data_IF_342258504616
#
_entry.id   IF_342258504616
#
_cell.length_a   1.000
_cell.length_b   1.000
_cell.length_c   1.000
_cell.angle_alpha   90.00
_cell.angle_beta   90.00
_cell.angle_gamma   90.00
#
_symmetry.space_group_name_H-M   'P 1'
#
loop_
_entity.id
_entity.type
_entity.pdbx_description
1 polymer ?
#
# COMPACT_ATOMS: atom_id res chain seq x y z
N UNK A 1 20.55 26.46 59.99
CA UNK A 1 20.12 24.96 59.60
C UNK A 1 19.25 24.16 59.03
N UNK A 2 17.77 24.84 59.67
CA UNK A 2 16.91 23.99 58.58
C UNK A 2 16.75 24.34 56.89
N UNK A 3 17.42 25.25 56.44
CA UNK A 3 17.47 25.51 55.11
C UNK A 3 18.39 24.44 54.12
N UNK A 4 19.72 24.21 55.08
CA UNK A 4 20.81 23.13 54.68
C UNK A 4 20.18 21.81 54.49
N UNK A 5 19.31 21.77 55.21
CA UNK A 5 18.42 19.84 55.53
C UNK A 5 17.60 20.16 54.36
N UNK A 6 16.84 21.00 54.28
CA UNK A 6 16.11 20.87 52.45
C UNK A 6 16.65 20.67 51.94
N UNK A 7 18.04 21.25 51.47
CA UNK A 7 18.81 21.31 50.20
C UNK A 7 19.50 19.87 49.83
N UNK A 8 20.12 19.45 51.22
CA UNK A 8 20.45 17.91 51.71
C UNK A 8 19.24 16.91 51.45
N UNK A 9 18.49 17.65 51.36
CA UNK A 9 17.41 16.45 51.18
C UNK A 9 16.50 15.93 50.03
N UNK A 10 16.30 17.47 49.33
CA UNK A 10 16.62 17.49 47.79
C UNK A 10 17.28 16.77 46.78
N UNK A 11 18.96 16.97 47.14
CA UNK A 11 19.61 16.08 46.48
C UNK A 11 19.50 14.67 46.32
N UNK A 12 19.14 13.91 46.90
CA UNK A 12 18.97 12.22 46.77
C UNK A 12 17.57 12.15 45.82
N UNK A 13 16.79 13.25 45.94
CA UNK A 13 15.55 12.79 44.77
C UNK A 13 16.08 13.66 43.66
N UNK A 14 16.57 14.28 43.18
CA UNK A 14 17.36 14.70 41.81
C UNK A 14 18.31 13.64 41.46
N UNK A 15 18.52 13.19 42.37
CA UNK A 15 19.48 11.56 42.53
C UNK A 15 18.99 10.02 41.89
N UNK A 16 17.65 10.60 42.44
CA UNK A 16 16.93 9.40 42.04
C UNK A 16 16.58 8.62 40.18
N UNK A 17 17.57 8.07 39.70
CA UNK A 17 17.41 7.95 38.41
C UNK A 17 16.37 7.38 38.13
N UNK A 18 15.22 7.73 37.69
CA UNK A 18 13.82 7.23 37.39
C UNK A 18 14.46 5.94 35.99
N UNK A 19 13.98 4.83 36.18
CA UNK A 19 13.96 4.30 34.90
C UNK A 19 14.22 5.14 33.64
N UNK A 20 15.22 4.95 32.62
CA UNK A 20 14.90 5.43 31.80
C UNK A 20 14.07 5.27 31.02
N UNK A 21 12.84 6.42 30.63
CA UNK A 21 11.72 5.71 29.96
C UNK A 21 12.06 6.11 28.51
N UNK A 22 12.29 4.62 28.11
CA UNK A 22 12.42 4.65 26.82
C UNK A 22 11.23 5.13 25.91
N UNK A 23 12.27 6.37 25.00
CA UNK A 23 10.85 6.75 24.51
C UNK A 23 10.21 5.94 22.98
N UNK A 24 9.61 5.69 23.72
CA UNK A 24 8.52 4.67 22.38
C UNK A 24 7.20 5.47 21.69
N UNK A 25 7.06 5.35 20.45
CA UNK A 25 5.75 5.98 19.51
C UNK A 25 5.78 4.69 18.31
N UNK A 26 4.28 5.19 18.42
CA UNK A 26 4.11 4.46 17.44
C UNK A 26 3.59 5.42 15.76
N UNK A 27 4.48 4.64 14.61
CA UNK A 27 4.41 5.50 13.41
C UNK A 27 3.29 4.37 12.46
N UNK A 28 2.02 4.81 11.79
CA UNK A 28 1.34 4.07 10.98
C UNK A 28 1.53 4.63 9.56
N UNK A 29 1.61 3.90 8.45
CA UNK A 29 1.94 4.08 7.35
C UNK A 29 0.70 3.53 6.56
N UNK A 30 0.39 3.14 5.59
CA UNK A 30 -0.85 3.09 4.49
C UNK A 30 0.02 2.36 2.96
N UNK A 31 0.62 1.48 3.04
CA UNK A 31 1.35 0.74 1.77
C UNK A 31 2.58 0.83 1.92
N UNK A 32 3.03 1.62 2.77
CA UNK A 32 4.96 2.10 2.39
C UNK A 32 5.57 2.30 3.20
N UNK A 33 5.49 0.52 3.81
CA UNK A 33 6.01 0.01 4.98
C UNK A 33 7.88 0.00 5.01
N UNK A 34 7.93 -0.84 4.24
CA UNK A 34 9.75 -1.16 3.91
C UNK A 34 10.29 0.45 4.01
N UNK A 35 9.94 1.16 3.11
CA UNK A 35 10.53 2.34 2.86
C UNK A 35 10.61 3.22 4.06
N UNK A 36 9.33 3.50 4.76
CA UNK A 36 9.56 4.01 6.34
C UNK A 36 10.48 3.14 7.15
N UNK A 37 10.76 2.12 7.43
CA UNK A 37 11.43 1.40 8.17
C UNK A 37 12.86 1.56 7.98
N UNK A 38 13.37 1.18 6.41
CA UNK A 38 14.45 2.02 6.02
C UNK A 38 14.61 2.96 6.28
N UNK A 39 14.00 4.27 6.02
CA UNK A 39 14.45 5.31 6.12
C UNK A 39 14.38 5.96 7.98
N UNK A 40 13.60 5.36 8.83
CA UNK A 40 14.34 5.44 10.49
C UNK A 40 15.67 4.83 10.67
N UNK A 41 15.86 4.00 9.99
CA UNK A 41 17.17 3.17 10.45
C UNK A 41 18.54 3.15 9.47
N UNK A 42 17.50 3.93 8.57
CA UNK A 42 19.26 5.05 7.96
C UNK A 42 19.30 5.94 8.90
N UNK A 43 18.97 6.69 9.00
CA UNK A 43 19.08 7.94 10.27
C UNK A 43 19.77 7.21 11.17
N UNK A 44 19.07 6.10 12.05
CA UNK A 44 19.64 6.32 13.21
C UNK A 44 21.38 5.99 13.16
N UNK A 45 21.40 5.37 11.86
CA UNK A 45 22.91 4.91 11.55
C UNK A 45 23.54 6.03 11.44
N UNK A 46 23.13 7.19 10.63
CA UNK A 46 23.60 8.93 10.49
C UNK A 46 23.93 8.97 12.12
N UNK A 47 23.04 9.00 12.70
CA UNK A 47 23.38 9.78 13.93
C UNK A 47 24.02 8.98 14.76
N UNK A 48 24.36 7.73 14.78
CA UNK A 48 25.64 6.71 16.00
C UNK A 48 26.69 6.81 15.19
N UNK A 49 26.94 7.52 13.93
CA UNK A 49 28.22 7.65 13.18
C UNK A 49 28.83 9.01 13.90
N UNK A 50 30.41 8.46 14.52
CA UNK A 50 31.34 9.30 15.27
C UNK A 50 31.86 10.24 14.34
N UNK A 51 31.55 10.40 12.67
CA UNK A 51 31.93 11.55 11.69
C UNK A 51 30.50 12.66 12.00
N UNK A 52 29.66 11.91 12.31
CA UNK A 52 28.64 13.60 12.96
C UNK A 52 28.66 14.04 13.60
N UNK A 53 28.85 13.24 14.65
CA UNK A 53 29.52 14.13 15.96
C UNK A 53 30.73 15.06 15.84
N UNK A 54 31.51 14.29 15.21
CA UNK A 54 32.90 15.46 14.93
C UNK A 54 32.09 16.50 14.06
N UNK A 55 31.27 16.76 13.14
CA UNK A 55 30.76 17.83 12.41
C UNK A 55 29.77 18.77 12.94
N UNK A 56 29.24 17.72 14.35
CA UNK A 56 28.27 18.54 15.29
C UNK A 56 29.26 19.56 15.99
N UNK A 57 30.27 19.28 16.57
CA UNK A 57 31.63 19.86 16.98
C UNK A 57 31.94 20.99 16.31
N UNK A 58 32.23 20.48 14.95
CA UNK A 58 32.81 21.78 13.64
C UNK A 58 31.81 22.60 13.88
N UNK A 59 30.53 22.77 13.42
CA UNK A 59 29.75 23.43 13.20
C UNK A 59 29.05 24.43 14.30
N UNK A 60 29.27 23.42 15.48
CA UNK A 60 28.78 24.45 16.79
C UNK A 60 30.08 25.38 17.07
N UNK A 61 31.28 24.85 16.70
CA UNK A 61 32.35 26.12 17.29
C UNK A 61 32.37 27.22 16.12
N UNK A 62 32.15 26.72 14.91
CA UNK A 62 32.08 27.50 13.62
C UNK A 62 30.67 28.72 14.23
N UNK A 63 29.77 27.87 14.51
CA UNK A 63 28.26 28.68 14.58
C UNK A 63 28.31 29.62 15.78
N UNK A 64 28.94 29.13 17.03
CA UNK A 64 28.83 30.13 18.09
C UNK A 64 29.51 31.25 17.75
N UNK A 65 31.51 30.58 17.17
CA UNK A 65 32.31 31.86 16.93
C UNK A 65 31.48 32.87 16.23
N UNK A 66 30.86 32.48 15.27
CA UNK A 66 30.51 33.51 13.88
C UNK A 66 29.04 34.37 14.25
N UNK A 67 28.47 33.63 15.66
CA UNK A 67 27.22 34.43 16.42
C UNK A 67 27.60 34.83 17.53
N UNK A 68 28.76 35.03 18.18
CA UNK A 68 29.29 35.83 18.90
C UNK A 68 29.91 36.92 18.50
N UNK A 69 31.03 37.34 17.52
CA UNK A 69 31.26 37.99 16.60
C UNK A 69 30.06 38.74 15.98
N UNK A 70 29.07 38.70 15.64
CA UNK A 70 27.50 39.20 15.23
C UNK A 70 27.09 39.87 16.02
N UNK A 71 27.08 39.71 17.26
CA UNK A 71 25.88 40.19 18.42
C UNK A 71 27.20 40.72 19.36
N UNK A 72 28.67 41.05 18.81
CA UNK A 72 29.23 42.11 19.49
C UNK A 72 29.40 43.41 18.65
N UNK A 73 29.15 42.94 17.16
CA UNK A 73 29.32 44.01 16.38
C UNK A 73 28.41 44.72 16.56
N UNK A 74 27.11 44.23 16.75
CA UNK A 74 25.57 44.91 16.94
C UNK A 74 25.55 46.05 18.65
N UNK A 75 26.68 45.93 19.38
CA UNK A 75 26.51 46.94 20.08
C UNK A 75 25.57 47.17 21.54
N UNK A 76 24.80 45.81 21.50
CA UNK A 76 23.66 46.11 22.79
C UNK A 76 23.92 44.86 23.71
N UNK A 77 24.59 45.56 24.66
CA UNK A 77 24.45 44.06 26.14
C UNK A 77 23.42 43.65 26.35
N UNK A 78 22.31 43.36 26.50
CA UNK A 78 21.22 42.75 25.70
C UNK A 78 21.31 41.88 24.83
N UNK A 79 22.10 42.40 23.53
CA UNK A 79 21.79 41.45 22.42
C UNK A 79 22.88 39.99 23.04
N UNK A 80 24.01 40.51 23.42
CA UNK A 80 24.80 39.25 24.23
C UNK A 80 24.22 38.32 25.37
N UNK A 81 23.51 38.84 25.89
CA UNK A 81 22.63 37.62 27.13
C UNK A 81 21.96 37.47 26.24
N UNK A 82 20.93 37.77 25.09
CA UNK A 82 19.87 37.26 24.58
C UNK A 82 20.69 35.77 23.40
N UNK A 83 22.14 35.90 23.26
CA UNK A 83 23.15 35.27 22.68
C UNK A 83 22.90 33.95 23.26
N UNK A 84 23.96 33.93 24.13
CA UNK A 84 23.94 33.20 25.04
C UNK A 84 22.64 32.07 25.95
N UNK A 85 21.74 32.95 25.83
CA UNK A 85 20.66 32.04 26.51
C UNK A 85 20.25 31.40 25.07
N UNK A 86 20.11 31.84 23.88
CA UNK A 86 19.82 31.12 22.58
C UNK A 86 20.77 29.75 22.69
N UNK A 87 22.09 29.93 22.70
CA UNK A 87 22.94 29.03 22.76
C UNK A 87 22.70 28.29 23.38
N UNK A 88 22.44 28.29 24.72
CA UNK A 88 22.09 27.21 25.99
C UNK A 88 20.91 26.57 25.18
N UNK A 89 19.97 26.94 24.54
CA UNK A 89 18.50 26.44 24.51
C UNK A 89 18.96 25.30 23.66
N UNK A 90 19.96 25.52 22.42
CA UNK A 90 20.48 24.54 21.45
C UNK A 90 21.09 23.50 22.00
N UNK A 91 22.09 23.44 22.61
CA UNK A 91 22.56 23.01 23.25
C UNK A 91 21.49 21.56 24.23
N UNK A 92 20.59 22.46 25.35
CA UNK A 92 19.74 21.70 25.71
C UNK A 92 18.89 20.91 24.90
N UNK A 93 18.33 21.20 23.48
CA UNK A 93 17.59 20.98 22.54
C UNK A 93 18.51 19.51 21.73
N UNK A 94 19.80 19.86 21.31
CA UNK A 94 20.77 18.64 21.10
C UNK A 94 20.96 17.74 22.41
N UNK A 95 21.33 18.19 23.27
CA UNK A 95 22.13 16.96 24.16
C UNK A 95 20.46 16.13 24.86
N UNK A 96 19.08 16.75 25.18
CA UNK A 96 18.12 16.77 25.66
C UNK A 96 17.11 15.67 24.57
N UNK A 97 17.38 15.87 22.75
CA UNK A 97 16.78 15.51 22.17
C UNK A 97 17.11 14.47 21.01
N UNK A 98 17.99 14.93 20.49
CA UNK A 98 19.29 14.55 19.30
C UNK A 98 19.96 13.73 20.10
N UNK A 99 20.84 13.69 21.01
CA UNK A 99 21.53 12.86 21.24
C UNK A 99 21.42 11.50 22.30
N UNK A 100 19.59 12.17 22.71
CA UNK A 100 18.87 10.65 23.19
C UNK A 100 18.42 9.84 21.75
N UNK A 101 18.38 9.02 22.16
CA UNK A 101 17.31 7.64 21.42
C UNK A 101 16.31 6.55 22.08
N UNK A 102 15.55 6.81 21.13
CA UNK A 102 14.95 5.58 21.85
C UNK A 102 14.04 4.82 20.56
N UNK A 103 12.87 4.16 20.46
CA UNK A 103 12.46 3.06 19.76
C UNK A 103 11.09 3.70 18.80
N UNK A 104 10.96 3.07 17.70
CA UNK A 104 9.50 3.51 16.45
C UNK A 104 9.25 2.52 16.21
N UNK A 105 7.91 2.27 16.54
CA UNK A 105 7.14 1.09 15.95
C UNK A 105 6.57 1.52 14.89
N UNK A 106 6.65 0.98 13.66
CA UNK A 106 6.16 0.96 12.59
C UNK A 106 4.94 0.03 12.05
N UNK A 107 4.24 0.62 11.92
CA UNK A 107 2.46 -0.50 11.57
C UNK A 107 2.70 0.48 10.10
N UNK A 108 2.07 -0.94 9.43
CA UNK A 108 1.04 -0.62 8.26
C UNK A 108 -0.29 -0.99 8.15
N UNK A 109 -1.15 -0.36 8.23
CA UNK A 109 -2.35 -0.30 8.18
C UNK A 109 -3.25 -1.42 7.26
N UNK A 110 -2.70 -1.01 6.03
CA UNK A 110 -3.04 -1.79 5.01
C UNK A 110 -2.61 -3.52 4.98
N UNK A 111 -1.23 -3.70 4.77
CA UNK A 111 -1.04 -4.94 5.06
C UNK A 111 -1.04 -5.73 6.08
N UNK A 112 -1.50 -5.00 7.13
CA UNK A 112 -1.37 -5.40 8.65
C UNK A 112 0.41 -6.45 8.83
N UNK A 113 1.30 -5.68 8.97
CA UNK A 113 2.99 -5.18 8.63
C UNK A 113 3.40 -4.65 10.56
N UNK A 114 4.23 -5.14 10.88
CA UNK A 114 4.75 -4.44 12.49
C UNK A 114 6.52 -4.52 12.21
N UNK A 115 7.53 -3.48 12.41
CA UNK A 115 8.43 -3.68 12.67
C UNK A 115 9.30 -2.62 13.67
N UNK A 116 9.75 -2.89 14.63
CA UNK A 116 10.37 -2.18 15.52
C UNK A 116 11.85 -1.66 15.56
N UNK A 117 11.85 -0.14 15.24
CA UNK A 117 13.58 0.39 14.89
C UNK A 117 13.92 1.16 15.94
N UNK A 118 14.91 0.83 16.56
CA UNK A 118 15.55 1.48 17.31
C UNK A 118 16.74 2.18 17.39
N UNK A 119 17.32 2.91 18.39
CA UNK A 119 18.00 3.91 18.20
C UNK A 119 17.66 5.25 17.30
N UNK A 120 16.43 5.68 17.03
CA UNK A 120 16.49 6.52 16.61
C UNK A 120 16.23 8.43 17.41
N UNK A 121 16.58 9.12 17.48
CA UNK A 121 16.62 10.16 17.89
C UNK A 121 15.58 11.05 18.30
N UNK A 122 15.46 11.10 19.68
CA UNK A 122 14.31 11.53 20.13
C UNK A 122 13.17 12.85 19.90
N UNK A 123 14.48 13.28 19.38
CA UNK A 123 13.25 14.73 18.30
C UNK A 123 12.51 14.43 17.30
N UNK A 124 12.66 13.10 16.48
CA UNK A 124 12.46 12.64 15.36
C UNK A 124 11.27 11.67 15.92
N UNK A 125 11.37 10.89 17.00
CA UNK A 125 10.33 9.64 17.69
C UNK A 125 9.47 11.13 17.62
N UNK A 126 9.82 12.19 18.55
CA UNK A 126 8.20 13.04 19.25
C UNK A 126 7.69 13.34 17.92
N UNK A 127 8.28 14.36 16.84
CA UNK A 127 7.96 15.17 15.96
C UNK A 127 7.34 14.00 14.64
N UNK A 128 7.49 13.06 14.44
CA UNK A 128 7.37 12.08 13.55
C UNK A 128 5.75 11.20 14.31
N UNK A 129 5.56 11.26 15.55
CA UNK A 129 4.94 10.70 16.37
C UNK A 129 3.82 11.54 16.22
N UNK A 130 3.97 12.52 16.78
CA UNK A 130 2.57 13.63 16.99
C UNK A 130 2.52 13.78 15.91
N UNK A 131 2.82 13.97 14.67
CA UNK A 131 2.41 14.43 13.29
C UNK A 131 1.66 13.27 12.69
N UNK A 132 2.19 11.76 13.26
CA UNK A 132 1.71 10.96 12.36
C UNK A 132 0.55 10.48 13.16
N UNK A 133 0.40 10.78 14.64
CA UNK A 133 -1.01 10.58 15.51
C UNK A 133 -2.14 11.40 14.97
N UNK A 134 -1.75 12.81 14.52
CA UNK A 134 -2.64 13.71 14.15
C UNK A 134 -3.30 13.21 12.84
N UNK A 135 -2.68 12.70 11.73
CA UNK A 135 -2.46 12.34 10.42
C UNK A 135 -4.06 11.05 10.76
N UNK A 136 -3.27 10.19 11.20
CA UNK A 136 -4.31 8.72 11.85
C UNK A 136 -4.85 9.31 12.60
N UNK A 137 -5.35 9.96 13.48
CA UNK A 137 -6.84 10.77 14.54
C UNK A 137 -7.45 11.44 12.97
N UNK A 138 -7.26 12.12 11.85
CA UNK A 138 -8.32 12.51 11.05
C UNK A 138 -8.17 11.56 9.89
N UNK A 139 -7.93 10.85 9.36
CA UNK A 139 -7.85 9.47 8.32
C UNK A 139 -8.88 8.50 8.91
N UNK A 140 -9.03 8.00 10.58
CA UNK A 140 -9.62 7.39 10.89
C UNK A 140 -11.01 8.25 11.34
N UNK A 141 -11.09 9.46 11.22
CA UNK A 141 -12.66 9.87 11.01
C UNK A 141 -12.91 10.61 9.90
N UNK A 142 -11.91 10.40 8.75
CA UNK A 142 -12.52 10.19 7.17
C UNK A 142 -13.28 8.54 7.21
N UNK A 143 -12.40 7.79 7.55
CA UNK A 143 -13.07 6.10 7.33
C UNK A 143 -14.20 6.07 8.47
N UNK A 144 -14.21 6.44 9.44
CA UNK A 144 -15.35 6.16 10.47
C UNK A 144 -17.01 7.11 9.86
N UNK A 145 -16.63 8.28 8.54
CA UNK A 145 -17.57 9.15 8.33
C UNK A 145 -17.84 8.27 6.46
N UNK A 146 -16.98 6.88 6.32
CA UNK A 146 -17.68 6.46 5.36
C UNK A 146 -18.60 5.32 5.62
N UNK A 147 -19.52 5.21 4.94
CA UNK A 147 -20.62 4.79 4.85
C UNK A 147 -20.34 2.87 4.58
N UNK A 148 -19.05 2.89 3.48
CA UNK A 148 -18.94 1.14 2.74
C UNK A 148 -17.38 0.86 3.70
N UNK A 149 -17.58 -0.22 4.58
CA UNK A 149 -16.50 -0.79 5.17
C UNK A 149 -15.31 -0.96 4.20
N UNK A 150 -15.41 -1.39 3.19
CA UNK A 150 -14.71 -1.76 1.97
C UNK A 150 -14.21 -0.27 1.19
N UNK A 151 -14.37 1.12 1.62
CA UNK A 151 -14.59 1.84 1.26
C UNK A 151 -13.65 2.57 2.24
N UNK A 152 -12.70 1.91 3.11
CA UNK A 152 -11.95 2.75 4.65
C UNK A 152 -10.37 2.48 3.99
N UNK A 153 -9.69 3.86 4.32
CA UNK A 153 -8.90 4.48 3.41
C UNK A 153 -7.38 3.33 4.24
N UNK A 154 -7.69 2.84 5.47
CA UNK A 154 -7.13 2.34 6.08
C UNK A 154 -7.17 0.53 5.73
N UNK A 155 -7.59 0.20 4.93
CA UNK A 155 -7.72 -1.02 4.46
C UNK A 155 -7.41 -1.12 2.77
N UNK A 156 -7.59 0.53 1.79
CA UNK A 156 -7.18 0.71 0.38
C UNK A 156 -6.70 1.87 0.29
N UNK A 157 -6.22 1.95 1.27
CA UNK A 157 -5.10 2.96 0.96
C UNK A 157 -4.15 2.76 -0.45
N UNK A 158 -4.13 3.55 -1.08
CA UNK A 158 -3.46 3.78 -2.14
C UNK A 158 -4.36 3.03 -4.21
N UNK A 159 -5.33 2.48 -3.49
CA UNK A 159 -6.17 1.56 -4.20
C UNK A 159 -5.87 0.08 -4.03
N UNK A 160 -5.49 -0.18 -3.04
CA UNK A 160 -4.56 -1.46 -3.49
C UNK A 160 -5.59 -2.48 -3.28
N UNK A 161 -6.83 -2.57 -2.84
CA UNK A 161 -7.84 -3.70 -3.43
C UNK A 161 -7.92 -3.50 -4.75
N UNK A 162 -7.72 -2.39 -5.54
CA UNK A 162 -8.49 -2.74 -7.06
C UNK A 162 -7.33 -3.31 -7.57
N UNK A 163 -5.85 -3.28 -7.22
CA UNK A 163 -4.42 -3.57 -7.34
C UNK A 163 -4.26 -5.28 -7.30
N UNK A 164 -4.99 -5.36 -6.02
CA UNK A 164 -5.21 -6.99 -6.18
C UNK A 164 -5.92 -7.62 -6.23
N UNK A 165 -7.36 -6.97 -6.79
CA UNK A 165 -8.04 -7.62 -8.21
C UNK A 165 -7.66 -7.48 -9.21
N UNK A 166 -6.91 -6.55 -10.06
CA UNK A 166 -5.92 -6.80 -11.04
C UNK A 166 -5.12 -7.50 -11.28
N UNK A 167 -4.61 -8.22 -10.53
CA UNK A 167 -3.27 -9.00 -9.98
C UNK A 167 -3.95 -10.31 -9.86
N UNK A 168 -5.59 -10.40 -9.53
CA UNK A 168 -6.20 -11.36 -9.02
C UNK A 168 -6.34 -11.87 -10.70
N UNK A 169 -7.19 -11.01 -11.52
CA UNK A 169 -7.72 -11.19 -12.56
C UNK A 169 -6.84 -11.36 -13.47
N UNK A 170 -5.70 -10.78 -13.74
CA UNK A 170 -4.82 -10.82 -14.86
C UNK A 170 -3.73 -11.55 -14.50
N UNK A 171 -4.07 -12.73 -13.84
CA UNK A 171 -2.71 -13.52 -13.28
C UNK A 171 -2.97 -14.51 -14.49
N UNK A 172 -2.14 -14.20 -15.40
CA UNK A 172 -2.03 -14.41 -16.99
C UNK A 172 -1.12 -16.27 -16.96
N UNK A 173 -0.86 -16.57 -15.93
CA UNK A 173 0.14 -17.77 -15.57
C UNK A 173 -0.61 -18.89 -15.52
N UNK A 174 -0.83 -19.66 -16.55
CA UNK A 174 -1.23 -21.21 -16.06
C UNK A 174 -1.38 -21.65 -15.32
N UNK A 175 -2.94 -22.10 -14.61
CA UNK A 175 -3.31 -22.67 -14.13
C UNK A 175 -1.78 -23.74 -13.54
N UNK A 176 -1.55 -24.31 -12.33
CA UNK A 176 -0.43 -25.45 -12.15
C UNK A 176 -0.67 -26.59 -12.09
N UNK A 177 -2.18 -26.79 -12.62
CA UNK A 177 -2.81 -28.34 -12.79
C UNK A 177 -3.12 -27.93 -14.31
N UNK A 178 -2.38 -28.28 -14.81
CA UNK A 178 -2.29 -28.69 -16.35
C UNK A 178 -3.22 -29.60 -17.06
N UNK A 179 -3.47 -30.24 -16.48
CA UNK A 179 -4.31 -31.58 -16.67
C UNK A 179 -5.87 -31.08 -16.40
N UNK A 180 -5.95 -30.38 -15.53
CA UNK A 180 -7.73 -29.34 -15.02
C UNK A 180 -7.78 -28.70 -16.68
N UNK A 181 -6.69 -27.94 -17.10
CA UNK A 181 -6.48 -26.84 -17.77
C UNK A 181 -7.08 -27.57 -19.44
N UNK A 182 -6.69 -28.63 -19.41
CA UNK A 182 -6.23 -29.41 -20.72
C UNK A 182 -7.84 -30.15 -20.77
N UNK A 183 -8.55 -30.73 -19.32
CA UNK A 183 -9.78 -31.17 -19.78
C UNK A 183 -10.92 -29.87 -19.92
N UNK A 184 -10.34 -29.29 -19.48
CA UNK A 184 -11.31 -27.71 -19.45
C UNK A 184 -11.24 -26.81 -20.89
N UNK A 185 -10.12 -27.24 -21.47
CA UNK A 185 -10.31 -26.76 -23.05
C UNK A 185 -11.07 -27.46 -24.14
N UNK A 186 -11.11 -28.71 -23.44
CA UNK A 186 -11.53 -30.12 -24.50
C UNK A 186 -13.13 -30.02 -24.23
N UNK A 187 -13.01 -29.99 -23.09
CA UNK A 187 -14.53 -30.11 -22.20
C UNK A 187 -15.49 -28.70 -22.91
N UNK A 188 -14.99 -27.36 -23.04
CA UNK A 188 -15.47 -26.32 -23.98
C UNK A 188 -15.64 -26.62 -25.66
N UNK A 189 -14.42 -26.98 -26.25
CA UNK A 189 -14.26 -27.05 -27.32
C UNK A 189 -15.42 -28.39 -27.95
N UNK A 190 -15.93 -29.42 -27.19
CA UNK A 190 -16.70 -30.76 -27.68
C UNK A 190 -17.97 -30.25 -27.19
N UNK A 191 -18.01 -29.94 -25.88
CA UNK A 191 -19.41 -29.87 -25.44
C UNK A 191 -20.39 -28.68 -25.19
N UNK A 192 -19.73 -27.67 -25.58
CA UNK A 192 -20.39 -26.12 -26.18
C UNK A 192 -21.19 -26.43 -27.40
N UNK A 193 -20.13 -26.57 -28.48
CA UNK A 193 -20.77 -26.21 -29.85
C UNK A 193 -22.17 -27.57 -29.91
N UNK A 194 -22.55 -28.04 -29.43
CA UNK A 194 -23.25 -28.87 -29.33
C UNK A 194 -24.65 -27.83 -28.06
N UNK A 195 -24.20 -27.65 -27.28
CA UNK A 195 -25.21 -27.40 -26.29
C UNK A 195 -25.45 -26.05 -26.73
N UNK A 196 -24.81 -25.38 -27.47
CA UNK A 196 -25.57 -23.61 -28.00
C UNK A 196 -26.52 -23.44 -29.26
N UNK A 197 -26.87 -24.92 -30.12
CA UNK A 197 -27.26 -25.35 -31.44
C UNK A 197 -28.42 -26.25 -30.69
N UNK A 198 -28.08 -26.73 -29.63
CA UNK A 198 -29.67 -27.62 -29.52
C UNK A 198 -30.48 -27.15 -28.08
N UNK A 199 -32.09 -27.29 -28.59
CA UNK A 199 -32.78 -26.52 -27.68
C UNK A 199 -33.02 -27.67 -25.97
N UNK A 200 -32.38 -28.68 -26.12
CA UNK A 200 -32.21 -29.47 -25.30
C UNK A 200 -31.59 -29.10 -24.26
N UNK A 201 -30.28 -28.08 -24.36
CA UNK A 201 -29.78 -27.95 -23.34
C UNK A 201 -30.36 -26.20 -22.99
N UNK A 202 -30.60 -25.46 -21.82
CA UNK A 202 -31.05 -24.77 -21.24
C UNK A 202 -29.78 -23.48 -21.86
N UNK A 203 -28.75 -23.39 -22.30
CA UNK A 203 -27.39 -22.36 -22.55
C UNK A 203 -27.15 -22.59 -23.80
N UNK A 204 -26.95 -21.17 -24.54
CA UNK A 204 -26.51 -20.10 -25.56
C UNK A 204 -25.50 -19.46 -25.37
N UNK A 205 -25.20 -19.00 -26.65
CA UNK A 205 -23.85 -17.58 -26.26
C UNK A 205 -24.81 -16.55 -25.75
N UNK A 206 -26.31 -16.07 -25.52
CA UNK A 206 -26.39 -14.80 -24.43
C UNK A 206 -26.15 -15.15 -23.28
N UNK A 207 -26.83 -16.40 -22.85
CA UNK A 207 -26.67 -16.96 -21.52
C UNK A 207 -25.14 -17.16 -21.09
N UNK A 208 -24.29 -17.61 -22.08
CA UNK A 208 -22.68 -18.27 -21.42
C UNK A 208 -22.15 -16.47 -21.18
N UNK A 209 -22.19 -15.93 -22.64
CA UNK A 209 -21.33 -14.59 -22.35
C UNK A 209 -21.69 -13.23 -21.93
N UNK A 210 -23.11 -13.11 -20.90
CA UNK A 210 -23.76 -11.90 -20.94
C UNK A 210 -24.81 -12.35 -19.86
N UNK A 211 -25.57 -13.45 -20.06
CA UNK A 211 -26.73 -13.17 -18.33
C UNK A 211 -26.38 -14.13 -17.52
N UNK A 212 -25.59 -15.34 -17.88
CA UNK A 212 -24.73 -16.08 -16.61
C UNK A 212 -24.61 -15.67 -15.32
N UNK A 213 -25.17 -15.92 -14.35
CA UNK A 213 -24.95 -15.21 -12.86
C UNK A 213 -23.54 -15.92 -11.94
N UNK A 214 -24.17 -17.50 -12.64
CA UNK A 214 -22.53 -18.62 -11.99
C UNK A 214 -22.03 -19.23 -13.15
N UNK A 215 -20.92 -19.09 -13.41
CA UNK A 215 -20.14 -19.68 -14.18
C UNK A 215 -20.12 -21.32 -14.74
N UNK A 216 -19.63 -21.68 -12.76
CA UNK A 216 -19.98 -23.22 -12.90
C UNK A 216 -21.56 -23.68 -13.22
N UNK A 217 -22.18 -23.55 -13.04
CA UNK A 217 -23.84 -23.74 -13.05
C UNK A 217 -24.04 -23.65 -14.93
N UNK A 218 -23.53 -22.83 -15.38
CA UNK A 218 -23.63 -22.34 -16.82
C UNK A 218 -22.80 -23.43 -17.53
N UNK A 219 -21.26 -23.90 -16.86
CA UNK A 219 -20.99 -25.10 -17.28
C UNK A 219 -21.75 -26.26 -17.01
N UNK A 220 -22.01 -26.21 -16.21
CA UNK A 220 -23.13 -27.88 -16.21
C UNK A 220 -23.92 -27.61 -17.11
N UNK A 221 -24.76 -26.85 -16.94
CA UNK A 221 -25.71 -26.92 -18.04
C UNK A 221 -25.10 -27.33 -19.81
N UNK A 222 -24.40 -27.51 -19.84
CA UNK A 222 -23.58 -28.14 -21.32
C UNK A 222 -23.31 -28.99 -21.22
N UNK A 223 -23.41 -30.18 -20.13
CA UNK A 223 -23.15 -31.34 -20.08
C UNK A 223 -24.49 -32.25 -20.82
N UNK A 224 -23.77 -32.94 -21.01
CA UNK A 224 -25.01 -34.03 -21.69
C UNK A 224 -24.17 -35.62 -21.68
N UNK A 225 -25.25 -36.83 -22.27
CA UNK A 225 -24.68 -37.74 -21.71
C UNK A 225 -24.17 -38.92 -23.39
N UNK A 226 -24.76 -37.75 -24.48
CA UNK A 226 -24.43 -37.92 -25.66
C UNK A 226 -23.42 -37.32 -26.46
N UNK A 227 -23.01 -36.45 -25.64
CA UNK A 227 -21.63 -35.51 -25.98
C UNK A 227 -20.06 -36.27 -25.34
N UNK A 228 -19.19 -36.46 -26.17
CA UNK A 228 -17.72 -36.56 -25.31
C UNK A 228 -16.84 -35.51 -25.72
N UNK A 229 -15.98 -35.93 -23.95
CA UNK A 229 -14.60 -34.91 -24.29
C UNK A 229 -13.89 -35.52 -23.82
N UNK A 230 -12.59 -35.21 -23.64
CA UNK A 230 -11.61 -36.36 -23.19
C UNK A 230 -10.85 -35.44 -21.92
N UNK A 231 -11.37 -36.22 -21.06
CA UNK A 231 -10.51 -36.08 -19.58
C UNK A 231 -9.07 -36.57 -19.48
N UNK A 232 -8.19 -35.63 -18.78
CA UNK A 232 -6.43 -35.69 -18.85
C UNK A 232 -6.51 -36.16 -17.11
N UNK A 233 -5.45 -36.79 -16.62
CA UNK A 233 -4.90 -36.66 -15.49
C UNK A 233 -3.73 -36.81 -15.02
N UNK A 234 -2.86 -36.33 -13.90
CA UNK A 234 -1.90 -37.32 -14.38
C UNK A 234 -1.38 -38.29 -13.73
N UNK A 235 -2.19 -39.80 -13.61
CA UNK A 235 -2.22 -41.10 -14.24
C UNK A 235 -2.91 -41.09 -15.35
N UNK A 236 -3.01 -40.77 -15.81
CA UNK A 236 -3.41 -40.99 -17.42
C UNK A 236 -3.14 -39.67 -18.13
N UNK A 237 -1.62 -39.25 -19.19
CA UNK A 237 -1.60 -38.40 -19.66
C UNK A 237 -2.09 -38.05 -20.64
N UNK A 238 -2.44 -39.66 -21.48
CA UNK A 238 -2.98 -39.63 -23.15
C UNK A 238 -4.71 -39.47 -22.49
N UNK A 239 -4.89 -39.09 -21.68
CA UNK A 239 -6.51 -39.06 -21.71
C UNK A 239 -7.83 -39.65 -21.87
N UNK A 240 -8.78 -40.04 -21.04
CA UNK A 240 -9.88 -40.78 -21.16
C UNK A 240 -11.13 -40.25 -21.75
N UNK A 241 -11.61 -40.66 -22.98
CA UNK A 241 -12.38 -40.05 -23.54
C UNK A 241 -14.12 -40.54 -22.72
N UNK A 242 -14.71 -39.48 -22.30
CA UNK A 242 -15.83 -39.66 -21.28
C UNK A 242 -17.10 -39.09 -22.10
N UNK A 243 -18.03 -39.19 -21.61
CA UNK A 243 -19.50 -38.41 -21.68
C UNK A 243 -19.05 -36.75 -21.00
N UNK A 244 -19.57 -35.86 -21.42
CA UNK A 244 -20.01 -33.86 -21.19
C UNK A 244 -20.15 -34.39 -19.89
N UNK A 245 -20.66 -35.29 -19.08
CA UNK A 245 -21.69 -35.63 -18.13
C UNK A 245 -20.60 -36.29 -17.13
N UNK A 246 -19.96 -36.75 -17.41
CA UNK A 246 -18.73 -37.18 -16.27
C UNK A 246 -17.51 -36.54 -16.49
N UNK A 247 -17.23 -35.64 -17.80
CA UNK A 247 -16.50 -34.90 -17.83
C UNK A 247 -16.59 -33.63 -16.66
N UNK A 248 -17.67 -33.26 -16.86
CA UNK A 248 -18.01 -31.92 -15.95
C UNK A 248 -17.89 -32.96 -14.59
N UNK A 249 -18.56 -33.51 -13.91
CA UNK A 249 -18.39 -34.61 -12.89
C UNK A 249 -17.12 -34.19 -12.53
N UNK A 250 -16.11 -34.58 -13.45
CA UNK A 250 -14.95 -34.31 -13.07
C UNK A 250 -14.08 -33.41 -13.30
N UNK A 251 -14.06 -32.40 -13.42
CA UNK A 251 -13.95 -30.64 -13.29
C UNK A 251 -14.52 -30.22 -12.17
N UNK A 252 -15.83 -30.02 -12.02
CA UNK A 252 -16.47 -29.89 -10.13
C UNK A 252 -15.75 -30.45 -9.56
N UNK A 253 -15.55 -31.38 -9.39
CA UNK A 253 -15.08 -32.03 -8.48
C UNK A 253 -13.22 -31.40 -7.89
N UNK A 254 -12.76 -31.53 -8.84
CA UNK A 254 -11.58 -30.61 -9.04
C UNK A 254 -11.59 -28.88 -8.32
N UNK A 255 -12.45 -28.42 -9.51
CA UNK A 255 -12.77 -26.79 -8.98
C UNK A 255 -13.15 -27.03 -7.39
N UNK A 256 -13.75 -27.76 -6.91
CA UNK A 256 -13.96 -27.93 -5.02
C UNK A 256 -12.65 -27.83 -4.22
N UNK A 257 -12.07 -28.04 -4.88
CA UNK A 257 -10.44 -28.69 -3.94
C UNK A 257 -9.87 -27.22 -3.94
N UNK A 258 -10.05 -27.15 -2.01
CA UNK A 258 -9.85 -25.59 -1.34
C UNK A 258 -8.32 -25.46 -1.72
N UNK A 259 -7.48 -26.11 -2.18
CA UNK A 259 -6.14 -26.37 -2.76
C UNK A 259 -5.31 -25.47 -3.83
N UNK A 260 -6.40 -26.07 -4.86
CA UNK A 260 -6.23 -25.87 -6.50
C UNK A 260 -5.88 -24.73 -6.77
N UNK A 261 -6.16 -23.10 -5.90
CA UNK A 261 -5.50 -21.95 -6.36
C UNK A 261 -5.02 -21.44 -5.30
N UNK A 262 -4.42 -22.74 -4.80
CA UNK A 262 -3.74 -21.41 -3.32
C UNK A 262 -2.37 -21.10 -3.85
N UNK A 263 -1.61 -21.71 -5.03
CA UNK A 263 -0.54 -20.81 -5.58
C UNK A 263 -0.66 -19.38 -6.57
N UNK A 264 -1.78 -19.46 -7.20
CA UNK A 264 -2.68 -18.15 -7.90
C UNK A 264 -2.58 -17.23 -7.05
N UNK A 265 -2.89 -17.73 -5.46
CA UNK A 265 -3.50 -16.61 -4.41
C UNK A 265 -2.15 -16.29 -4.13
N UNK A 266 -1.48 -16.64 -4.21
CA UNK A 266 0.28 -17.07 -3.47
C UNK A 266 0.75 -15.77 -4.80
N UNK A 267 0.37 -15.80 -5.44
CA UNK A 267 0.90 -15.38 -6.65
C UNK A 267 0.20 -13.63 -6.83
N UNK A 268 -0.83 -13.67 -6.60
CA UNK A 268 -1.46 -12.25 -6.54
C UNK A 268 -1.25 -11.62 -5.60
N UNK A 269 -0.97 -12.20 -4.39
CA UNK A 269 -0.88 -11.15 -3.25
C UNK A 269 0.47 -11.06 -3.24
N UNK A 270 2.10 -11.51 -3.56
CA UNK A 270 2.89 -11.23 -4.10
C UNK A 270 3.29 -10.06 -4.48
N UNK A 271 2.16 -10.14 -5.97
CA UNK A 271 2.72 -9.37 -6.87
C UNK A 271 2.19 -8.14 -6.05
N UNK A 272 1.43 -7.63 -5.31
CA UNK A 272 0.94 -6.60 -4.68
C UNK A 272 1.76 -6.45 -3.46
N UNK A 273 2.83 -6.85 -3.04
CA UNK A 273 3.68 -7.13 -2.22
C UNK A 273 3.46 -7.17 -0.77
N UNK A 274 2.86 -8.10 -0.52
CA UNK A 274 2.38 -9.18 0.35
C UNK A 274 3.41 -10.06 0.73
N UNK A 275 3.66 -10.19 2.13
CA UNK A 275 4.85 -11.18 2.90
C UNK A 275 4.25 -13.02 3.07
N UNK A 276 4.21 -13.77 2.07
CA UNK A 276 3.49 -14.91 2.75
C UNK A 276 4.36 -15.84 3.92
N UNK A 277 5.99 -15.00 4.44
CA UNK A 277 6.12 -15.76 5.58
C UNK A 277 5.29 -15.20 6.91
N UNK A 278 4.53 -14.19 6.57
CA UNK A 278 4.21 -13.55 7.58
C UNK A 278 2.54 -13.93 7.59
N UNK A 279 1.84 -14.68 8.89
CA UNK A 279 0.67 -15.37 9.11
C UNK A 279 -0.75 -13.84 9.13
N UNK A 280 -0.14 -12.77 9.63
CA UNK A 280 -0.71 -11.86 10.11
C UNK A 280 -0.87 -10.98 8.51
N UNK A 281 -0.09 -11.19 7.29
CA UNK A 281 -0.27 -10.71 6.13
C UNK A 281 -0.72 -11.78 5.31
N UNK A 282 -0.59 -12.71 4.83
CA UNK A 282 -1.49 -14.04 4.69
C UNK A 282 -2.98 -13.73 4.50
N UNK A 283 -3.54 -13.64 6.17
CA UNK A 283 -4.66 -13.42 6.59
C UNK A 283 -5.72 -12.25 6.00
N UNK A 284 -4.28 -11.20 6.45
CA UNK A 284 -4.95 -9.76 5.51
C UNK A 284 -5.27 -10.01 4.15
N UNK A 285 -4.19 -10.42 3.39
CA UNK A 285 -4.90 -11.06 1.72
C UNK A 285 -5.65 -11.30 1.60
N UNK A 286 -5.92 -12.61 2.25
CA UNK A 286 -7.58 -13.64 2.22
C UNK A 286 -8.54 -12.87 2.37
N UNK A 287 -8.57 -12.15 3.23
CA UNK A 287 -9.56 -11.03 3.94
C UNK A 287 -10.18 -10.20 2.37
N UNK A 288 -9.06 -9.43 1.98
CA UNK A 288 -8.76 -8.30 1.21
C UNK A 288 -9.58 -9.18 0.18
N UNK A 289 -9.46 -10.07 -0.28
CA UNK A 289 -9.36 -10.68 -1.78
C UNK A 289 -11.21 -11.45 -1.67
N UNK A 290 -11.50 -11.67 -0.43
CA UNK A 290 -12.89 -11.91 -0.34
C UNK A 290 -13.64 -10.67 -0.22
N UNK A 291 -13.50 -9.59 0.28
CA UNK A 291 -13.74 -8.02 0.41
C UNK A 291 -14.24 -7.26 -0.96
N UNK A 292 -13.34 -7.84 -1.93
CA UNK A 292 -13.39 -7.48 -3.46
C UNK A 292 -14.57 -7.90 -3.52
N UNK A 293 -15.17 -9.22 -3.80
CA UNK A 293 -16.41 -9.34 -3.98
C UNK A 293 -17.62 -8.25 -3.87
N UNK A 294 -17.69 -8.01 -2.51
CA UNK A 294 -19.19 -6.73 -2.08
C UNK A 294 -18.47 -6.19 -2.62
N UNK A 295 -17.36 -4.74 -2.79
CA UNK A 295 -16.56 -3.88 -3.66
C UNK A 295 -17.23 -4.18 -4.95
N UNK A 296 -17.03 -5.03 -5.73
CA UNK A 296 -16.96 -4.91 -6.74
C UNK A 296 -18.01 -5.41 -8.01
N UNK A 297 -19.16 -6.57 -7.15
CA UNK A 297 -19.66 -7.57 -7.78
C UNK A 297 -20.90 -7.00 -6.85
N UNK A 298 -21.21 -6.69 -5.78
CA UNK A 298 -21.96 -6.02 -4.62
C UNK A 298 -22.60 -7.42 -4.49
N UNK A 299 -21.70 -8.51 -4.33
CA UNK A 299 -22.42 -9.89 -3.32
C UNK A 299 -21.35 -10.67 -2.74
N UNK A 300 -20.99 -11.47 -1.64
CA UNK A 300 -19.95 -11.58 -1.31
C UNK A 300 -19.24 -12.75 -1.99
N UNK A 301 -18.49 -12.88 -2.52
CA UNK A 301 -17.59 -14.25 -3.35
C UNK A 301 -16.94 -14.48 -2.64
N UNK A 302 -16.59 -16.18 -2.60
CA UNK A 302 -15.08 -16.33 -1.93
C UNK A 302 -14.15 -16.08 -2.62
N UNK A 303 -13.22 -16.45 -2.11
CA UNK A 303 -11.84 -16.39 -3.19
C UNK A 303 -11.61 -17.68 -3.50
N UNK A 304 -12.06 -18.62 -3.54
CA UNK A 304 -12.27 -20.06 -4.60
C UNK A 304 -13.18 -19.76 -5.62
N UNK A 305 -14.67 -19.14 -5.43
CA UNK A 305 -15.46 -18.78 -6.25
C UNK A 305 -14.72 -17.82 -7.53
N UNK A 306 -14.05 -16.50 -6.76
CA UNK A 306 -13.55 -15.70 -7.84
C UNK A 306 -12.65 -16.44 -9.10
N UNK A 307 -11.54 -16.73 -8.53
CA UNK A 307 -10.89 -17.40 -9.96
C UNK A 307 -11.47 -18.73 -10.00
N UNK A 308 -12.27 -19.63 -9.84
CA UNK A 308 -12.97 -20.40 -10.54
C UNK A 308 -13.71 -19.95 -11.43
N UNK A 309 -14.91 -18.52 -11.42
CA UNK A 309 -14.88 -18.08 -12.06
C UNK A 309 -13.83 -16.93 -13.66
N UNK A 310 -12.82 -16.63 -13.12
CA UNK A 310 -11.97 -16.15 -13.80
C UNK A 310 -11.26 -17.60 -15.18
N UNK A 311 -11.03 -18.65 -13.87
CA UNK A 311 -10.58 -19.71 -14.72
C UNK A 311 -11.83 -20.54 -16.30
N UNK A 312 -12.91 -20.32 -15.65
CA UNK A 312 -14.08 -21.08 -16.77
C UNK A 312 -14.15 -19.63 -17.68
N UNK A 313 -14.01 -18.82 -17.65
CA UNK A 313 -14.15 -17.38 -18.54
C UNK A 313 -13.03 -17.40 -19.31
N UNK A 314 -11.92 -17.26 -19.16
CA UNK A 314 -10.45 -17.45 -19.55
C UNK A 314 -10.62 -18.87 -20.92
N UNK A 315 -10.98 -19.87 -20.11
CA UNK A 315 -10.72 -21.22 -20.89
C UNK A 315 -11.94 -20.79 -22.37
N UNK A 316 -12.93 -20.42 -21.70
CA UNK A 316 -13.85 -20.08 -23.32
C UNK A 316 -13.52 -18.93 -23.91
N UNK A 317 -12.68 -17.89 -23.55
CA UNK A 317 -12.09 -16.83 -24.38
C UNK A 317 -10.84 -17.47 -25.35
N UNK A 318 -9.96 -18.25 -24.23
CA UNK A 318 -8.95 -18.98 -25.12
C UNK A 318 -9.16 -20.32 -26.27
N UNK A 319 -10.04 -20.57 -26.07
CA UNK A 319 -10.67 -21.91 -27.26
C UNK A 319 -11.09 -21.19 -28.00
N UNK A 320 -12.28 -20.17 -28.11
CA UNK A 320 -12.64 -19.58 -28.93
C UNK A 320 -11.88 -18.59 -30.18
N UNK A 321 -10.42 -18.15 -29.33
CA UNK A 321 -9.16 -17.60 -29.82
C UNK A 321 -8.53 -18.49 -30.88
N UNK A 322 -8.01 -19.60 -30.02
CA UNK A 322 -7.73 -20.71 -31.16
C UNK A 322 -8.49 -21.20 -32.26
N UNK A 323 -9.76 -21.29 -32.74
CA UNK A 323 -10.63 -21.79 -33.61
C UNK A 323 -10.20 -20.39 -34.62
N UNK A 324 -9.69 -19.54 -34.44
CA UNK A 324 -9.56 -19.01 -35.52
C UNK A 324 -7.95 -18.05 -35.48
N UNK A 325 -7.17 -18.39 -36.79
CA UNK A 325 -5.05 -18.35 -36.44
C UNK A 325 -5.10 -16.72 -36.32
N UNK A 326 -5.97 -16.13 -37.34
CA UNK A 326 -5.95 -14.52 -37.63
C UNK A 326 -5.95 -13.82 -36.15
N UNK A 327 -7.16 -14.06 -35.57
CA UNK A 327 -7.30 -14.14 -34.35
C UNK A 327 -6.58 -14.29 -32.86
N UNK A 328 -6.29 -15.29 -33.23
CA UNK A 328 -4.94 -15.90 -31.82
C UNK A 328 -3.75 -15.11 -32.05
N UNK A 329 -3.07 -15.00 -33.39
CA UNK A 329 -2.07 -13.61 -33.42
C UNK A 329 -2.71 -12.40 -32.91
N UNK A 330 -3.67 -11.51 -33.11
CA UNK A 330 -3.75 -9.98 -32.92
C UNK A 330 -3.97 -9.96 -31.24
N UNK A 331 -4.89 -11.05 -30.47
CA UNK A 331 -4.90 -11.17 -29.46
C UNK A 331 -3.38 -12.28 -28.92
N UNK A 332 -2.58 -12.88 -29.23
CA UNK A 332 -1.21 -13.01 -28.75
C UNK A 332 -0.28 -11.21 -28.98
N UNK A 333 -0.48 -10.83 -29.87
CA UNK A 333 -0.34 -9.22 -29.76
C UNK A 333 -1.02 -8.19 -28.71
N UNK A 334 -2.10 -8.46 -28.71
CA UNK A 334 -2.58 -7.20 -27.55
C UNK A 334 -2.29 -7.73 -26.32
N UNK A 335 -2.75 -9.09 -26.17
CA UNK A 335 -2.57 -9.44 -24.62
C UNK A 335 -0.76 -9.38 -24.23
N UNK A 336 0.18 -8.98 -25.28
CA UNK A 336 1.22 -8.97 -25.05
C UNK A 336 1.29 -7.17 -24.39
N UNK A 337 0.89 -6.46 -25.08
CA UNK A 337 0.52 -5.29 -25.00
C UNK A 337 -0.19 -5.07 -23.53
N UNK A 338 -1.34 -5.96 -23.05
CA UNK A 338 -2.03 -5.43 -22.08
C UNK A 338 -0.84 -6.44 -20.71
N UNK A 339 -0.23 -7.37 -20.71
CA UNK A 339 0.87 -7.49 -19.82
C UNK A 339 1.20 -6.53 -19.66
N UNK A 340 2.33 -5.49 -20.71
CA UNK A 340 3.15 -4.75 -20.57
C UNK A 340 2.47 -3.27 -19.76
N UNK A 341 1.09 -3.16 -20.32
CA UNK A 341 0.44 -2.08 -19.81
C UNK A 341 0.20 -2.62 -18.23
N UNK A 342 -0.69 -3.85 -17.72
CA UNK A 342 -0.96 -4.09 -16.88
C UNK A 342 0.01 -3.99 -15.46
N UNK A 343 0.96 -4.91 -15.89
CA UNK A 343 2.34 -4.31 -14.88
C UNK A 343 2.87 -3.08 -15.07
N UNK A 344 2.42 -2.46 -15.63
CA UNK A 344 3.10 -1.10 -15.90
C UNK A 344 2.18 -0.11 -14.93
N UNK A 345 0.92 -0.10 -14.79
CA UNK A 345 -0.10 0.48 -14.16
C UNK A 345 -0.35 -0.28 -12.75
N UNK A 346 -0.25 -1.53 -12.40
CA UNK A 346 -0.06 -2.06 -10.68
C UNK A 346 1.12 -1.90 -10.15
N UNK A 347 2.31 -1.54 -11.02
CA UNK A 347 3.45 -1.12 -10.22
C UNK A 347 3.43 0.60 -9.75
N UNK A 348 2.61 1.56 -11.07
CA UNK A 348 2.35 2.83 -11.02
C UNK A 348 1.35 3.06 -9.72
N UNK A 349 0.62 1.90 -9.13
CA UNK A 349 -0.39 2.57 -8.46
C UNK A 349 0.08 1.82 -7.18
N UNK A 350 1.08 1.07 -6.89
CA UNK A 350 1.50 0.74 -5.64
C UNK A 350 2.89 1.70 -5.40
N UNK A 351 3.24 2.24 -6.71
CA UNK A 351 4.42 3.25 -6.47
C UNK A 351 4.18 4.19 -5.80
N UNK A 352 2.77 4.97 -5.70
CA UNK A 352 1.98 6.20 -5.04
C UNK A 352 2.53 6.35 -3.62
N UNK A 353 2.19 5.36 -2.68
CA UNK A 353 2.19 4.93 -1.77
C UNK A 353 4.08 5.54 -0.96
N UNK A 354 4.30 4.63 -2.11
CA UNK A 354 6.07 4.20 -2.16
C UNK A 354 6.51 5.63 -2.08
N UNK A 355 5.94 6.98 -3.08
CA UNK A 355 6.06 7.99 -3.67
C UNK A 355 6.28 8.63 -2.04
N UNK A 356 5.16 8.78 -1.34
CA UNK A 356 4.92 9.48 -0.36
C UNK A 356 6.03 8.66 0.91
N UNK A 357 6.52 7.64 1.13
CA UNK A 357 7.60 7.33 1.91
C UNK A 357 8.39 7.60 1.33
N UNK A 358 8.93 7.40 0.29
CA UNK A 358 10.35 8.25 -0.50
C UNK A 358 10.50 9.35 -0.13
N UNK A 359 9.36 10.30 -0.13
CA UNK A 359 9.55 11.58 -0.04
C UNK A 359 10.07 11.83 1.27
N UNK A 360 9.33 11.26 2.12
CA UNK A 360 9.58 11.32 3.81
C UNK A 360 10.93 10.61 3.91
N UNK A 361 11.86 9.68 3.22
CA UNK A 361 12.68 9.32 3.43
C UNK A 361 13.33 10.42 2.96
N UNK A 362 13.58 11.16 1.61
CA UNK A 362 14.75 12.03 1.31
C UNK A 362 14.56 13.05 2.47
N UNK A 363 12.89 13.72 2.76
CA UNK A 363 13.19 14.76 3.88
C UNK A 363 13.87 14.28 5.44
N UNK A 364 13.66 12.94 5.81
CA UNK A 364 14.10 12.58 7.11
C UNK A 364 15.88 12.31 6.48
N UNK A 365 16.36 12.42 5.37
CA UNK A 365 17.48 12.97 5.09
C UNK A 365 18.32 13.67 5.44
N UNK A 366 17.28 15.25 4.93
CA UNK A 366 17.64 16.20 4.95
C UNK A 366 17.59 16.66 6.71
N UNK A 367 17.16 15.92 7.70
CA UNK A 367 17.10 15.99 8.80
C UNK A 367 18.48 16.09 9.95
N UNK A 368 19.58 15.13 9.17
CA UNK A 368 20.72 15.30 10.09
C UNK A 368 21.41 16.54 9.24
N UNK A 369 21.50 16.84 8.34
CA UNK A 369 22.40 17.70 7.58
C UNK A 369 21.71 19.52 8.30
N UNK A 370 19.65 19.63 8.59
CA UNK A 370 19.34 20.52 9.35
C UNK A 370 20.13 20.96 10.93
N UNK A 371 19.87 19.51 11.48
CA UNK A 371 20.09 19.65 12.97
C UNK A 371 21.62 20.07 13.13
N UNK A 372 22.78 19.85 12.23
CA UNK A 372 24.07 20.43 12.06
C UNK A 372 24.41 22.18 12.84
N UNK A 373 22.61 22.77 12.40
CA UNK A 373 23.01 23.86 12.76
C UNK A 373 22.35 24.32 14.30
N UNK A 374 21.90 23.10 14.30
CA UNK A 374 20.85 23.34 15.92
C UNK A 374 21.73 23.92 17.05
N UNK A 375 23.18 23.95 17.18
CA UNK A 375 24.15 24.58 17.90
C UNK A 375 24.09 26.10 17.70
N UNK A 376 23.72 26.84 16.81
CA UNK A 376 23.78 27.70 15.90
C UNK A 376 23.04 28.67 16.54
N UNK A 377 22.79 30.13 15.93
CA UNK A 377 22.23 31.00 16.49
C UNK A 377 20.88 31.13 15.96
N UNK A 378 20.88 30.30 14.54
CA UNK A 378 19.53 30.15 13.68
C UNK A 378 18.77 28.66 14.48
N UNK A 379 19.07 27.97 15.32
CA UNK A 379 18.79 26.99 15.83
C UNK A 379 17.13 27.23 15.91
N UNK A 380 16.28 27.75 16.17
CA UNK A 380 15.12 27.84 16.10
C UNK A 380 14.03 28.07 15.06
N UNK A 381 15.11 28.58 13.87
CA UNK A 381 14.31 28.35 12.73
C UNK A 381 14.64 27.00 11.92
N UNK A 382 15.73 26.29 12.23
CA UNK A 382 16.15 24.64 11.91
C UNK A 382 15.02 23.72 12.45
N UNK A 383 14.64 24.01 14.07
CA UNK A 383 13.79 23.06 14.53
C UNK A 383 12.46 23.57 13.75
N UNK A 384 12.21 24.91 13.34
CA UNK A 384 10.69 24.92 12.50
C UNK A 384 11.00 24.41 11.43
N UNK A 385 11.73 24.28 10.53
CA UNK A 385 12.41 23.51 9.04
C UNK A 385 11.93 22.40 9.26
N UNK A 386 12.54 21.76 10.18
CA UNK A 386 12.93 20.07 10.92
C UNK A 386 10.78 19.20 11.41
N UNK A 387 10.21 20.52 11.54
CA UNK A 387 8.43 19.99 12.23
C UNK A 387 8.10 20.87 11.37
N UNK A 388 8.14 21.34 10.35
CA UNK A 388 7.40 21.95 8.70
C UNK A 388 7.83 20.49 8.11
N UNK A 389 8.98 19.67 7.99
CA UNK A 389 8.68 18.87 7.07
C UNK A 389 7.94 17.52 7.44
N UNK A 390 7.47 17.50 8.92
CA UNK A 390 6.44 16.23 9.38
C UNK A 390 5.37 16.67 8.87
N UNK A 391 4.81 18.18 9.45
CA UNK A 391 3.51 18.69 9.11
C UNK A 391 3.40 18.59 7.80
N UNK A 392 4.33 18.38 6.84
CA UNK A 392 4.09 18.72 4.97
C UNK A 392 3.24 17.34 4.88
N UNK A 393 4.28 15.96 5.36
CA UNK A 393 4.44 15.09 5.28
C UNK A 393 3.05 13.97 5.79
N UNK A 394 2.49 14.32 7.28
CA UNK A 394 0.66 14.65 7.89
C UNK A 394 -0.59 14.91 7.06
N UNK A 395 -0.01 16.02 6.60
CA UNK A 395 -1.16 16.88 5.99
C UNK A 395 -1.11 16.30 4.45
N UNK A 396 -0.38 16.13 3.95
CA UNK A 396 -0.44 15.28 2.68
C UNK A 396 -1.01 13.67 3.02
N UNK A 397 -0.67 13.33 3.94
CA UNK A 397 -1.72 11.69 4.28
C UNK A 397 -2.97 11.99 4.20
N UNK A 398 -3.36 13.18 5.06
CA UNK A 398 -5.08 13.63 5.50
C UNK A 398 -5.99 14.11 3.87
N UNK A 399 -4.94 14.70 3.09
CA UNK A 399 -5.59 15.22 1.97
C UNK A 399 -5.77 13.90 1.04
N UNK A 400 -4.74 12.96 1.15
CA UNK A 400 -4.20 11.63 0.08
C UNK A 400 -6.15 10.73 0.75
N UNK A 401 -6.18 10.83 1.78
CA UNK A 401 -7.56 9.49 2.85
C UNK A 401 -8.40 10.50 1.73
N UNK A 402 -8.89 11.97 1.84
CA UNK A 402 -9.95 12.24 1.78
C UNK A 402 -10.33 12.35 0.06
N UNK A 403 -9.10 12.43 -1.08
CA UNK A 403 -9.17 12.15 -2.49
C UNK A 403 -8.87 10.99 -2.53
N UNK A 404 -9.14 9.86 -1.71
CA UNK A 404 -9.33 8.20 -1.92
C UNK A 404 -11.01 8.06 -1.51
N UNK A 405 -11.22 8.62 -0.99
CA UNK A 405 -13.03 8.91 -0.28
C UNK A 405 -13.39 9.11 -2.37
N UNK A 406 -13.13 10.47 -2.34
CA UNK A 406 -13.53 10.54 -3.41
C UNK A 406 -13.14 9.52 -5.01
N UNK A 407 -12.19 9.40 -5.13
CA UNK A 407 -11.56 8.48 -5.94
C UNK A 407 -12.78 7.20 -6.28
N UNK A 408 -12.66 6.29 -5.27
CA UNK A 408 -13.73 5.55 -4.86
C UNK A 408 -14.80 5.73 -5.36
N UNK A 409 -15.55 6.14 -5.01
CA UNK A 409 -16.68 6.76 -5.86
C UNK A 409 -16.90 6.38 -7.46
N UNK A 410 -16.08 6.94 -8.09
CA UNK A 410 -15.18 7.02 -9.71
C UNK A 410 -14.76 5.50 -9.94
N UNK A 411 -14.06 4.75 -9.29
CA UNK A 411 -13.14 3.60 -9.49
C UNK A 411 -14.51 2.77 -9.20
N UNK A 412 -15.13 2.77 -8.04
CA UNK A 412 -16.24 1.48 -8.01
C UNK A 412 -17.30 1.82 -9.33
N UNK A 413 -17.74 2.84 -9.87
CA UNK A 413 -18.26 2.85 -11.00
C UNK A 413 -18.40 2.84 -12.18
N UNK A 414 -16.76 1.98 -12.37
CA UNK A 414 -16.11 1.61 -13.43
C UNK A 414 -16.20 -0.17 -13.31
N UNK A 415 -16.68 -1.03 -12.34
CA UNK A 415 -16.36 -1.90 -11.90
C UNK A 415 -18.00 -2.30 -11.02
N UNK A 416 -19.18 -1.26 -11.07
CA UNK A 416 -20.36 -1.57 -10.86
C UNK A 416 -21.18 -2.17 -12.01
N UNK A 417 -20.52 -1.61 -13.22
CA UNK A 417 -21.15 -1.64 -14.38
C UNK A 417 -20.97 -3.81 -14.78
N UNK A 418 -19.93 -4.28 -13.85
CA UNK A 418 -20.36 -5.60 -13.74
C UNK A 418 -21.47 -6.01 -12.80
N UNK A 419 -21.77 -5.67 -12.01
CA UNK A 419 -22.10 -5.94 -10.74
C UNK A 419 -23.80 -6.16 -11.00
N UNK A 420 -24.01 -4.67 -11.88
CA UNK A 420 -25.39 -4.77 -12.77
C UNK A 420 -25.90 -5.62 -13.73
N UNK A 421 -24.71 -5.97 -14.46
CA UNK A 421 -24.89 -7.04 -15.34
C UNK A 421 -24.32 -8.39 -14.72
N UNK A 422 -24.96 -10.02 -15.53
CA UNK A 422 -24.31 -10.84 -15.28
C UNK A 422 -23.12 -11.38 -15.08
N UNK A 423 -22.41 -12.27 -14.73
CA UNK A 423 -21.66 -13.14 -14.40
C UNK A 423 -20.92 -14.04 -15.93
N UNK A 424 -21.30 -13.18 -16.85
CA UNK A 424 -20.79 -14.03 -17.84
C UNK A 424 -19.30 -14.40 -18.48
N UNK A 425 -18.98 -14.47 -19.24
CA UNK A 425 -17.59 -14.93 -19.96
C UNK A 425 -17.41 -13.47 -20.05
N UNK A 426 -17.67 -12.49 -20.81
CA UNK A 426 -17.67 -11.04 -21.11
C UNK A 426 -17.04 -10.24 -20.00
N UNK A 427 -17.80 -10.59 -19.05
CA UNK A 427 -17.75 -9.13 -17.41
C UNK A 427 -16.26 -9.73 -17.03
N UNK A 428 -15.59 -10.59 -17.26
CA UNK A 428 -14.43 -11.57 -16.58
C UNK A 428 -13.27 -11.50 -17.50
N UNK A 429 -13.58 -11.06 -18.74
CA UNK A 429 -12.75 -10.82 -20.06
C UNK A 429 -12.29 -9.31 -19.62
N UNK A 430 -13.66 -8.60 -19.64
CA UNK A 430 -13.10 -7.43 -19.53
C UNK A 430 -12.82 -6.66 -17.88
N UNK A 431 -12.56 -7.99 -16.75
CA UNK A 431 -12.25 -7.33 -15.64
C UNK A 431 -11.08 -6.67 -15.37
N UNK A 432 -10.10 -6.90 -15.86
CA UNK A 432 -8.55 -6.39 -16.13
C UNK A 432 -9.04 -5.04 -16.33
N UNK A 433 -9.45 -4.77 -17.51
CA UNK A 433 -9.74 -3.36 -18.34
C UNK A 433 -10.33 -2.53 -17.25
N UNK A 434 -11.42 -2.81 -16.49
CA UNK A 434 -11.97 -2.01 -15.97
C UNK A 434 -11.17 -1.85 -14.40
N UNK A 435 -10.53 -2.67 -13.80
CA UNK A 435 -9.60 -2.65 -12.76
C UNK A 435 -8.38 -1.63 -13.11
N UNK A 436 -7.52 -1.73 -14.32
CA UNK A 436 -6.40 -1.05 -14.47
C UNK A 436 -7.68 0.69 -14.82
N UNK A 437 -8.38 1.09 -15.42
CA UNK A 437 -9.40 2.06 -15.32
C UNK A 437 -9.50 2.80 -13.72
N UNK A 438 -9.94 1.84 -13.42
CA UNK A 438 -10.50 2.10 -11.98
C UNK A 438 -8.89 2.66 -11.20
N UNK A 439 -7.81 1.75 -11.38
CA UNK A 439 -6.26 2.29 -10.72
C UNK A 439 -6.16 3.69 -11.58
N UNK A 440 -5.90 3.65 -12.70
CA UNK A 440 -6.04 4.93 -12.92
C UNK A 440 -6.16 6.56 -12.06
N UNK A 441 -7.32 6.17 -11.86
CA UNK A 441 -7.97 7.01 -11.03
C UNK A 441 -7.33 7.27 -9.78
N UNK A 442 -7.12 6.51 -8.97
CA UNK A 442 -5.81 6.85 -8.05
C UNK A 442 -4.57 7.86 -8.39
N UNK A 443 -4.06 7.67 -9.57
CA UNK A 443 -3.28 8.44 -9.71
C UNK A 443 -2.86 9.96 -10.04
N UNK A 444 -3.56 10.05 -10.79
CA UNK A 444 -3.80 11.64 -10.83
C UNK A 444 -4.14 12.64 -9.58
N UNK A 445 -5.28 11.96 -8.69
CA UNK A 445 -5.81 12.68 -7.70
C UNK A 445 -4.81 13.11 -6.61
N UNK A 446 -3.93 11.87 -6.56
CA UNK A 446 -2.89 12.11 -5.19
C UNK A 446 -1.99 13.06 -5.45
N UNK A 447 -1.35 13.48 -6.84
CA UNK A 447 -0.17 14.05 -6.79
C UNK A 447 -0.57 15.66 -6.43
N UNK A 448 -1.88 15.91 -7.00
CA UNK A 448 -1.91 17.58 -6.31
C UNK A 448 -2.16 17.17 -4.94
N UNK A 449 -3.04 15.90 -4.24
CA UNK A 449 -2.67 16.35 -2.83
C UNK A 449 -0.78 17.01 -2.34
N UNK A 450 0.11 16.52 -2.85
CA UNK A 450 1.21 16.72 -2.42
C UNK A 450 1.55 18.40 -2.40
N UNK A 451 0.98 19.13 -3.92
CA UNK A 451 1.16 20.50 -4.26
C UNK A 451 0.17 21.53 -3.25
N UNK A 452 -1.07 20.99 -2.22
CA UNK A 452 -1.56 21.60 -1.71
C UNK A 452 -0.95 21.53 -0.51
N UNK A 453 -0.69 20.46 0.30
CA UNK A 453 -0.04 20.30 1.50
C UNK A 453 1.27 21.30 1.49
N UNK A 454 2.09 21.52 0.62
CA UNK A 454 3.06 22.02 0.20
C UNK A 454 2.75 23.65 0.39
N UNK A 455 1.77 24.38 -0.13
CA UNK A 455 1.40 25.46 -0.07
C UNK A 455 1.10 25.70 1.00
N UNK A 456 0.35 25.36 1.55
CA UNK A 456 -0.24 25.24 2.93
C UNK A 456 0.99 25.34 3.88
N UNK A 457 1.82 24.56 4.02
CA UNK A 457 2.71 24.18 4.77
C UNK A 457 3.90 25.63 5.04
N UNK A 458 3.88 26.09 3.86
CA UNK A 458 4.60 27.26 3.34
C UNK A 458 4.34 28.70 3.21
N UNK A 459 3.21 28.53 3.93
CA UNK A 459 2.17 29.82 3.84
C UNK A 459 2.58 29.65 5.00
N UNK A 460 1.75 28.45 5.84
CA UNK A 460 1.77 28.74 7.52
C UNK A 460 3.17 28.85 8.32
N UNK A 461 4.50 28.25 7.48
CA UNK A 461 5.48 28.17 8.27
C UNK A 461 6.41 29.19 7.90
N UNK A 462 6.47 30.15 7.01
CA UNK A 462 6.80 31.34 6.22
C UNK A 462 8.13 30.82 6.46
N UNK A 463 8.53 30.25 5.42
CA UNK A 463 9.98 29.84 4.77
C UNK A 463 10.66 31.12 3.91
N UNK A 464 9.84 32.27 4.97
CA UNK A 464 9.96 34.04 3.74
C UNK A 464 11.88 34.59 4.56
N UNK A 465 12.35 34.62 3.86
CA UNK A 465 13.68 35.51 4.43
C UNK A 465 14.06 36.73 4.81
N UNK A 466 13.07 37.08 5.84
CA UNK A 466 13.57 37.91 6.85
C UNK A 466 14.69 37.77 7.36
N UNK A 467 15.69 37.36 7.04
CA UNK A 467 17.40 37.41 7.30
C UNK A 467 17.72 38.90 8.19
N UNK A 468 17.30 39.43 7.40
CA UNK A 468 18.04 40.94 8.11
C UNK A 468 16.89 42.18 8.12
N UNK A 469 15.43 41.46 8.87
CA UNK A 469 14.35 43.02 9.10
C UNK A 469 13.91 42.59 10.37
N UNK A 470 14.14 43.67 10.99
CA UNK A 470 13.99 44.43 12.67
C UNK A 470 14.62 43.29 13.61
#
# INVERSE_FOLDING_TARGET
>A
MRRLARILATLPALLASSPAAAFETSFHTYGGFQETIDAFRAVSLIFADSRYETLVVIMATVGIGLGALLASARGSGIGLIAFGLQILVGIGLFVGMIATTGTVHVYDRVKNAHEAVGDVPVLLILVAGTTNMIERAMVETIDDNSVDPNAKYAFNGGGHAFDLFLNAVASQRMLTDTHLDATLRDYVRHCYPVARVSAAYAIGDETLFRTATDLPSAFAAMAGPSTFSTVYSAGDKGGTTMSCEEAWSHISTRLSDPELFEVQIKRACRATGYRFASAPQKARCDEQLGALGNLLFQRPITVQSLFTHVLLSRTVGDVLLEDSPAAAARVMANRAILTNGVSAMSVANDWIPKVRATVFAVMLFMVPVALLFILTPINLRVASFTFGLFVFVALWGVIDAGVHQLALGSASAALQEFGTQAFGVETWLAAPDAATKALAVFGSLRTAGAGIAGAFVFTVFRFSGNVFGA
#
